data_IF_503325007452
#
_entry.id   IF_503325007452
#
_cell.length_a   1.000
_cell.length_b   1.000
_cell.length_c   1.000
_cell.angle_alpha   90.00
_cell.angle_beta   90.00
_cell.angle_gamma   90.00
#
_symmetry.space_group_name_H-M   'P 1'
#
loop_
_entity.id
_entity.type
_entity.pdbx_description
1 polymer ?
#
# COMPACT_ATOMS: atom_id res chain seq x y z
N UNK A 1 4.04 -30.20 4.41
CA UNK A 1 5.05 -29.56 2.94
C UNK A 1 6.57 -29.30 3.94
N UNK A 2 6.98 -28.12 4.63
CA UNK A 2 8.31 -27.46 5.00
C UNK A 2 8.96 -28.34 5.95
N UNK A 3 8.34 -29.61 6.56
CA UNK A 3 8.91 -29.80 8.27
C UNK A 3 10.13 -31.19 7.53
N UNK A 4 10.26 -31.69 6.28
CA UNK A 4 11.63 -32.05 5.90
C UNK A 4 12.93 -30.99 5.65
N UNK A 5 12.31 -29.84 4.98
CA UNK A 5 13.18 -28.20 4.75
C UNK A 5 14.03 -28.37 6.51
N UNK A 6 13.50 -28.50 7.69
CA UNK A 6 13.88 -27.74 9.04
C UNK A 6 15.24 -29.19 9.67
N UNK A 7 15.94 -28.65 9.98
CA UNK A 7 16.98 -29.21 10.67
C UNK A 7 16.98 -29.57 11.69
N UNK A 8 17.67 -30.28 12.76
CA UNK A 8 17.61 -30.84 14.43
C UNK A 8 18.99 -30.59 15.02
N UNK A 9 18.81 -29.95 15.41
CA UNK A 9 19.99 -29.33 16.25
C UNK A 9 19.45 -29.41 17.57
N UNK A 10 20.79 -30.27 18.50
CA UNK A 10 20.52 -30.65 20.13
C UNK A 10 18.92 -30.63 20.60
N UNK A 11 18.49 -31.16 20.03
CA UNK A 11 17.10 -31.56 20.09
C UNK A 11 15.82 -30.73 20.07
N UNK A 12 16.63 -29.55 18.96
CA UNK A 12 15.65 -27.99 18.91
C UNK A 12 15.24 -28.40 17.47
N UNK A 13 14.09 -28.79 17.00
CA UNK A 13 13.40 -28.30 15.55
C UNK A 13 13.94 -26.46 14.82
N UNK A 14 14.54 -26.26 14.24
CA UNK A 14 14.95 -25.22 13.52
C UNK A 14 14.59 -24.65 12.03
N UNK A 15 13.87 -23.79 11.76
CA UNK A 15 13.33 -23.02 13.09
C UNK A 15 12.12 -23.78 13.68
N UNK A 16 11.73 -22.70 15.03
CA UNK A 16 10.95 -23.42 16.18
C UNK A 16 9.52 -22.88 15.35
N UNK A 17 8.40 -23.12 15.99
CA UNK A 17 6.97 -22.91 15.58
C UNK A 17 7.13 -21.40 15.40
N UNK A 18 6.90 -20.27 16.13
CA UNK A 18 7.20 -18.83 16.13
C UNK A 18 7.51 -18.52 15.11
N UNK A 19 8.81 -18.55 15.04
CA UNK A 19 9.93 -18.56 13.98
C UNK A 19 9.71 -18.45 12.16
N UNK A 20 9.01 -19.44 12.81
CA UNK A 20 8.29 -19.97 11.07
C UNK A 20 7.53 -19.19 10.75
N UNK A 21 6.41 -19.16 11.65
CA UNK A 21 5.16 -18.58 11.27
C UNK A 21 5.83 -16.64 10.89
N UNK A 22 6.69 -16.12 11.73
CA UNK A 22 6.80 -14.91 11.88
C UNK A 22 7.47 -14.62 9.99
N UNK A 23 8.44 -16.28 9.85
CA UNK A 23 8.82 -16.11 8.29
C UNK A 23 7.73 -16.17 7.54
N UNK A 24 6.78 -16.89 7.38
CA UNK A 24 5.75 -16.80 6.73
C UNK A 24 5.06 -15.47 6.47
N UNK A 25 4.86 -14.56 7.69
CA UNK A 25 4.21 -13.96 7.32
C UNK A 25 5.02 -12.22 6.41
N UNK A 26 5.80 -12.35 7.19
CA UNK A 26 7.44 -11.95 6.32
C UNK A 26 7.68 -11.83 5.19
N UNK A 27 7.57 -13.02 4.21
CA UNK A 27 7.36 -13.69 2.91
C UNK A 27 6.35 -12.79 2.44
N UNK A 28 5.00 -13.01 3.34
CA UNK A 28 3.98 -12.53 2.46
C UNK A 28 3.95 -10.60 2.30
N UNK A 29 4.19 -10.27 3.29
CA UNK A 29 4.59 -8.73 3.88
C UNK A 29 6.25 -8.17 2.59
N UNK A 30 6.59 -8.96 2.49
CA UNK A 30 8.19 -8.24 1.41
C UNK A 30 8.38 -9.27 -0.10
N UNK A 31 7.52 -9.87 -0.64
CA UNK A 31 7.91 -10.86 -1.41
C UNK A 31 8.25 -9.21 -2.34
N UNK A 32 9.28 -10.27 -3.59
CA UNK A 32 9.22 -8.70 -4.64
C UNK A 32 8.27 -8.94 -5.80
N UNK A 33 8.00 -7.79 -6.29
CA UNK A 33 6.99 -7.65 -7.84
C UNK A 33 7.77 -8.37 -8.69
N UNK A 34 9.08 -8.15 -8.77
CA UNK A 34 9.54 -8.80 -10.05
C UNK A 34 10.73 -10.35 -9.79
N UNK A 35 10.61 -11.13 -10.66
CA UNK A 35 11.96 -11.87 -10.52
C UNK A 35 13.31 -11.38 -10.77
N UNK A 36 13.76 -10.58 -11.01
CA UNK A 36 14.65 -9.58 -11.33
C UNK A 36 15.03 -10.04 -9.86
N UNK A 37 14.91 -9.24 -8.90
CA UNK A 37 14.72 -8.47 -7.46
C UNK A 37 14.54 -10.06 -6.64
N UNK A 38 14.93 -11.01 -6.95
CA UNK A 38 14.30 -12.42 -6.41
C UNK A 38 15.84 -12.70 -5.50
N UNK A 39 16.91 -12.57 -6.07
CA UNK A 39 18.48 -12.94 -5.80
C UNK A 39 18.35 -12.35 -4.71
N UNK A 40 18.65 -10.96 -4.42
CA UNK A 40 18.70 -10.03 -3.42
C UNK A 40 17.98 -10.25 -2.38
N UNK A 41 16.62 -10.64 -2.80
CA UNK A 41 15.66 -10.53 -1.63
C UNK A 41 15.92 -11.67 -1.37
N UNK A 42 16.13 -13.11 -0.96
CA UNK A 42 16.63 -13.89 -0.84
C UNK A 42 17.67 -13.54 0.46
N UNK A 43 19.14 -13.00 0.34
CA UNK A 43 20.34 -12.21 0.96
C UNK A 43 19.20 -11.73 2.26
N UNK A 44 18.78 -10.28 1.59
CA UNK A 44 17.92 -10.03 2.49
C UNK A 44 17.08 -10.32 3.45
N UNK A 45 16.62 -11.33 3.44
CA UNK A 45 15.43 -12.23 4.22
C UNK A 45 16.34 -12.58 5.34
N UNK A 46 17.95 -13.23 4.61
CA UNK A 46 18.50 -13.92 5.78
C UNK A 46 18.74 -13.30 6.62
N UNK A 47 19.29 -12.38 6.30
CA UNK A 47 20.21 -11.22 7.47
C UNK A 47 19.15 -10.76 8.15
N UNK A 48 17.89 -10.22 7.64
CA UNK A 48 16.78 -10.15 8.47
C UNK A 48 15.84 -10.74 9.43
N UNK A 49 16.08 -12.12 9.42
CA UNK A 49 15.64 -13.22 9.77
C UNK A 49 16.61 -13.33 11.13
N UNK A 50 18.23 -13.13 11.25
CA UNK A 50 19.33 -13.45 12.09
C UNK A 50 18.97 -12.39 13.09
N UNK A 51 19.03 -10.82 12.71
CA UNK A 51 18.39 -9.89 12.94
C UNK A 51 16.99 -9.85 14.17
N UNK A 52 16.17 -10.93 13.26
CA UNK A 52 15.10 -10.61 14.09
C UNK A 52 14.75 -11.69 15.60
N UNK A 53 15.79 -12.74 14.94
CA UNK A 53 15.49 -14.08 16.56
C UNK A 53 16.55 -13.79 17.13
N UNK A 54 18.10 -12.69 17.11
CA UNK A 54 18.88 -12.13 17.89
C UNK A 54 18.03 -10.81 18.72
N UNK A 55 17.24 -9.93 18.54
CA UNK A 55 16.15 -9.50 18.88
C UNK A 55 15.51 -9.81 19.97
N UNK A 56 15.00 -10.88 19.69
CA UNK A 56 13.78 -11.79 20.41
C UNK A 56 14.52 -12.37 21.56
N UNK A 57 16.14 -12.89 21.24
CA UNK A 57 16.89 -13.85 22.41
C UNK A 57 15.92 -14.95 23.11
N UNK A 58 15.29 -15.72 22.46
CA UNK A 58 15.06 -16.75 22.48
C UNK A 58 16.26 -17.61 22.50
N UNK A 59 16.22 -17.89 21.50
CA UNK A 59 17.47 -19.22 20.88
C UNK A 59 18.93 -18.53 20.58
N UNK A 60 18.68 -17.11 20.37
CA UNK A 60 20.28 -16.57 20.13
C UNK A 60 20.25 -15.37 20.77
N UNK A 61 21.37 -14.56 20.38
CA UNK A 61 21.53 -12.69 20.67
C UNK A 61 22.53 -12.63 20.36
N UNK A 62 22.74 -10.85 20.81
CA UNK A 62 23.99 -10.24 20.18
C UNK A 62 25.40 -10.89 20.80
N UNK A 63 25.24 -10.89 21.77
CA UNK A 63 25.99 -10.95 22.82
C UNK A 63 26.72 -12.16 22.95
N UNK A 64 25.69 -13.47 22.76
CA UNK A 64 26.50 -14.93 22.68
C UNK A 64 25.20 -15.27 21.40
N UNK A 65 26.02 -15.41 20.30
CA UNK A 65 25.11 -16.14 18.98
C UNK A 65 25.11 -18.07 19.57
N UNK A 66 23.92 -18.10 19.14
CA UNK A 66 23.77 -19.59 18.85
C UNK A 66 23.82 -19.90 17.21
N UNK A 67 25.33 -20.28 16.71
CA UNK A 67 25.55 -21.03 15.62
C UNK A 67 24.65 -21.45 14.58
N UNK A 68 24.39 -22.83 15.38
CA UNK A 68 24.02 -23.77 14.99
C UNK A 68 22.18 -23.24 14.70
N UNK A 69 21.19 -22.21 15.42
CA UNK A 69 20.46 -21.73 15.48
C UNK A 69 20.32 -21.07 14.06
N UNK A 70 21.31 -19.87 14.12
CA UNK A 70 21.16 -19.15 12.69
C UNK A 70 21.74 -19.87 11.77
N UNK A 71 22.40 -20.77 11.45
CA UNK A 71 23.08 -21.59 10.51
C UNK A 71 21.93 -22.17 9.99
N UNK A 72 20.63 -23.37 11.30
CA UNK A 72 19.95 -23.82 10.91
C UNK A 72 18.58 -22.84 10.20
N UNK A 73 18.64 -21.58 10.29
CA UNK A 73 17.27 -20.68 9.77
C UNK A 73 17.70 -20.08 8.53
N UNK A 74 18.96 -19.83 8.50
CA UNK A 74 19.09 -19.56 7.28
C UNK A 74 18.93 -20.45 6.10
N UNK A 75 19.97 -21.94 6.58
CA UNK A 75 19.54 -22.74 5.56
C UNK A 75 18.08 -23.25 5.34
N UNK A 76 17.15 -23.13 5.85
CA UNK A 76 15.66 -23.20 5.80
C UNK A 76 15.32 -22.40 4.83
N UNK A 77 15.98 -21.26 5.16
CA UNK A 77 15.07 -20.00 4.22
C UNK A 77 15.94 -20.08 2.83
N UNK A 78 16.65 -20.16 2.46
CA UNK A 78 17.31 -20.88 1.66
C UNK A 78 16.73 -22.37 0.61
N UNK A 79 16.43 -23.23 1.56
CA UNK A 79 15.74 -24.49 0.74
C UNK A 79 14.56 -24.36 1.06
N UNK A 80 13.92 -23.57 1.41
CA UNK A 80 12.68 -23.09 1.26
C UNK A 80 12.26 -22.22 -0.22
N UNK A 81 13.51 -21.43 -0.87
CA UNK A 81 13.20 -20.21 -1.65
C UNK A 81 14.08 -21.08 -2.73
N UNK A 82 14.78 -22.15 -2.94
CA UNK A 82 15.52 -22.50 -3.79
C UNK A 82 14.48 -23.41 -5.02
N UNK A 83 15.66 -22.78 -6.07
CA UNK A 83 14.75 -23.30 -7.33
C UNK A 83 13.12 -22.77 -7.39
N UNK A 84 13.10 -21.44 -7.61
CA UNK A 84 11.91 -21.00 -7.71
C UNK A 84 10.87 -21.89 -8.73
N UNK A 85 11.08 -22.50 -9.74
CA UNK A 85 9.99 -23.34 -10.65
C UNK A 85 9.82 -24.75 -10.28
N UNK A 86 11.34 -25.53 -9.45
CA UNK A 86 10.77 -27.04 -8.89
C UNK A 86 10.23 -26.70 -7.41
N UNK A 87 9.73 -25.70 -6.57
CA UNK A 87 9.73 -25.37 -5.75
C UNK A 87 7.80 -25.83 -5.16
N UNK A 88 7.89 -27.03 -4.29
CA UNK A 88 6.23 -26.99 -3.89
C UNK A 88 5.81 -25.96 -3.50
N UNK A 89 6.61 -24.97 -2.01
CA UNK A 89 6.21 -24.32 -1.50
C UNK A 89 5.85 -22.97 -2.12
N UNK A 90 6.84 -22.60 -3.28
CA UNK A 90 6.67 -21.20 -4.18
C UNK A 90 5.67 -21.51 -5.07
N UNK A 91 5.09 -22.51 -5.90
CA UNK A 91 4.16 -22.59 -6.75
C UNK A 91 2.58 -22.59 -5.74
N UNK A 92 2.51 -22.63 -4.51
CA UNK A 92 1.36 -22.75 -3.18
C UNK A 92 1.50 -21.13 -3.19
N UNK A 93 2.46 -20.70 -2.90
CA UNK A 93 3.17 -19.69 -2.10
C UNK A 93 2.35 -18.49 -3.21
N UNK A 94 3.42 -18.40 -3.92
CA UNK A 94 3.47 -17.26 -5.15
C UNK A 94 1.78 -16.82 -5.49
N UNK A 95 0.90 -17.62 -5.92
CA UNK A 95 -0.48 -17.35 -6.31
C UNK A 95 -1.27 -16.99 -5.18
N UNK A 96 -0.88 -17.28 -3.69
CA UNK A 96 -1.68 -17.06 -2.40
C UNK A 96 -1.16 -15.23 -2.49
N UNK A 97 0.46 -15.24 -2.63
CA UNK A 97 1.26 -13.92 -2.20
C UNK A 97 0.27 -12.72 -3.15
N UNK A 98 0.25 -13.23 -4.72
CA UNK A 98 -0.09 -12.16 -5.26
C UNK A 98 -1.41 -11.62 -5.10
N UNK A 99 -2.10 -12.55 -4.72
CA UNK A 99 -3.44 -12.06 -4.20
C UNK A 99 -3.47 -11.23 -3.19
N UNK A 100 -2.61 -11.59 -2.22
CA UNK A 100 -2.52 -10.43 -0.79
C UNK A 100 -2.31 -9.13 -1.21
N UNK A 101 -0.76 -8.81 -1.92
CA UNK A 101 -0.20 -8.23 -2.59
C UNK A 101 -1.10 -7.17 -3.63
N UNK A 102 -2.31 -7.59 -4.07
CA UNK A 102 -3.09 -6.79 -4.73
C UNK A 102 -3.93 -5.73 -3.66
N UNK A 103 -4.43 -6.85 -2.42
CA UNK A 103 -4.99 -5.66 -1.73
C UNK A 103 -3.92 -4.51 -1.23
N UNK A 104 -2.79 -5.11 -0.61
CA UNK A 104 -1.81 -4.49 -0.08
C UNK A 104 -1.31 -3.09 -0.67
N UNK A 105 -1.52 -3.17 -2.45
CA UNK A 105 -1.37 -1.94 -3.23
C UNK A 105 -2.30 -0.75 -2.89
N UNK A 106 -3.92 -1.71 -2.44
CA UNK A 106 -5.23 -0.73 -2.01
C UNK A 106 -5.24 -0.07 -1.23
N UNK A 107 -4.78 -0.70 -0.14
CA UNK A 107 -4.12 -0.08 0.96
C UNK A 107 -3.28 0.84 1.60
N UNK A 108 -2.11 0.38 0.22
CA UNK A 108 -1.80 1.63 0.56
C UNK A 108 -2.49 2.80 -0.07
N UNK A 109 -2.65 2.48 -1.11
CA UNK A 109 -3.06 4.23 -1.81
C UNK A 109 -3.68 4.80 -1.30
N UNK A 110 -4.72 4.01 -0.05
CA UNK A 110 -5.93 4.83 0.76
C UNK A 110 -5.54 5.59 1.71
N UNK A 111 -3.51 4.58 2.36
CA UNK A 111 -2.88 5.59 3.36
C UNK A 111 -1.88 6.67 3.11
N UNK A 112 -1.60 6.54 1.90
CA UNK A 112 -0.88 7.73 0.96
C UNK A 112 -2.53 8.49 0.85
N UNK A 113 -3.33 8.47 0.47
CA UNK A 113 -5.11 9.90 0.47
C UNK A 113 -4.90 10.00 1.89
N UNK A 114 -5.22 9.43 3.01
CA UNK A 114 -5.15 9.78 4.30
C UNK A 114 -3.63 10.53 4.92
N UNK A 115 -2.69 10.01 5.13
CA UNK A 115 -1.40 10.71 4.83
C UNK A 115 -1.05 12.18 4.60
N UNK A 116 -1.98 12.32 3.21
CA UNK A 116 -1.32 13.65 3.00
C UNK A 116 -2.62 14.45 3.02
N UNK A 117 -3.94 14.25 3.30
CA UNK A 117 -5.26 15.06 3.43
C UNK A 117 -5.69 15.51 5.37
N UNK A 118 -4.75 14.38 6.18
CA UNK A 118 -5.11 15.13 7.31
C UNK A 118 -4.30 15.87 8.08
N UNK A 119 -4.74 16.48 8.65
CA UNK A 119 -3.86 17.22 9.96
C UNK A 119 -2.78 17.21 9.64
N UNK A 120 -1.69 18.05 9.70
CA UNK A 120 -0.20 18.51 9.67
C UNK A 120 0.51 17.96 8.40
N UNK A 121 1.49 18.10 8.23
CA UNK A 121 2.56 17.96 7.21
C UNK A 121 3.14 16.57 7.25
N UNK A 122 2.39 16.36 5.87
CA UNK A 122 2.65 14.52 5.38
C UNK A 122 4.31 14.87 4.91
N UNK A 123 5.06 13.45 5.88
CA UNK A 123 6.56 12.79 5.44
C UNK A 123 6.54 11.99 4.56
N UNK A 124 7.52 12.16 3.88
CA UNK A 124 7.85 10.64 2.59
C UNK A 124 9.42 10.49 2.95
N UNK A 125 9.38 9.36 3.32
CA UNK A 125 10.87 8.64 3.83
C UNK A 125 11.51 8.50 2.00
N UNK A 126 12.94 8.73 1.66
CA UNK A 126 13.02 8.30 0.83
C UNK A 126 13.09 6.95 -0.14
N UNK A 127 12.38 7.45 -1.45
CA UNK A 127 11.89 5.94 -1.93
C UNK A 127 10.51 5.16 -1.81
N UNK A 128 10.42 5.74 -0.94
CA UNK A 128 8.44 5.75 -0.52
C UNK A 128 7.43 6.55 -1.38
N UNK A 129 7.80 7.22 -2.82
CA UNK A 129 7.07 6.95 -3.70
C UNK A 129 6.49 5.93 -4.54
N UNK A 130 7.30 5.12 -4.72
CA UNK A 130 6.89 3.63 -5.16
C UNK A 130 6.96 2.43 -4.01
N UNK A 131 6.85 1.22 -4.33
CA UNK A 131 6.76 0.14 -3.45
C UNK A 131 8.22 0.22 -2.83
N UNK A 132 8.30 0.17 -1.04
CA UNK A 132 9.26 0.15 -1.06
C UNK A 132 8.76 -0.60 0.02
N UNK A 133 9.09 -2.26 -0.14
CA UNK A 133 9.17 -3.01 0.41
C UNK A 133 10.24 -3.51 1.90
N UNK A 134 10.63 -2.57 2.32
CA UNK A 134 12.32 -2.91 3.15
C UNK A 134 12.10 -3.78 4.68
N UNK A 135 13.51 -4.12 5.27
CA UNK A 135 13.20 -4.89 6.42
C UNK A 135 13.23 -3.84 7.06
N UNK A 136 13.37 -3.83 8.53
CA UNK A 136 14.04 -3.25 9.72
C UNK A 136 15.48 -2.90 9.02
N UNK A 137 16.28 -1.79 9.75
CA UNK A 137 18.07 -1.43 9.35
C UNK A 137 18.66 -2.62 9.65
N UNK A 138 19.82 -2.59 8.79
CA UNK A 138 20.07 -1.67 7.35
C UNK A 138 19.31 -1.73 6.78
N UNK A 139 18.43 -2.70 6.38
CA UNK A 139 17.80 -2.97 5.19
C UNK A 139 16.57 -2.13 4.47
N UNK A 140 16.26 -0.97 5.41
CA UNK A 140 15.61 0.41 4.69
C UNK A 140 16.29 1.51 4.59
N UNK A 141 17.67 1.21 4.56
CA UNK A 141 18.91 2.16 4.36
C UNK A 141 19.68 2.00 2.75
N UNK A 142 19.30 1.03 1.90
CA UNK A 142 19.64 0.71 0.84
C UNK A 142 19.15 2.29 -0.15
N UNK A 143 20.23 2.15 -1.19
CA UNK A 143 20.47 3.57 -2.28
C UNK A 143 19.17 3.38 -2.67
N UNK A 144 18.63 4.51 -2.96
CA UNK A 144 17.37 4.90 -3.70
C UNK A 144 17.99 4.92 -5.22
N UNK A 145 17.11 4.72 -6.45
CA UNK A 145 17.35 4.79 -8.19
C UNK A 145 16.46 5.50 -7.83
N UNK A 146 17.29 7.27 -7.67
CA UNK A 146 16.31 8.48 -7.92
C UNK A 146 16.27 8.89 -9.44
N UNK A 147 16.87 8.18 -10.65
CA UNK A 147 17.10 8.47 -11.98
C UNK A 147 15.57 7.92 -12.24
N UNK A 148 15.22 6.74 -11.86
CA UNK A 148 13.93 5.87 -12.42
C UNK A 148 12.89 6.85 -12.46
N UNK A 149 12.69 7.11 -11.05
CA UNK A 149 11.38 7.84 -9.83
C UNK A 149 11.49 9.33 -11.20
N UNK A 150 12.66 10.28 -11.48
CA UNK A 150 13.03 11.21 -12.11
C UNK A 150 12.14 10.70 -13.61
N UNK A 151 12.61 9.72 -14.11
CA UNK A 151 12.26 9.34 -15.30
C UNK A 151 11.07 8.97 -15.25
N UNK A 152 10.25 8.49 -14.39
CA UNK A 152 8.92 7.81 -14.46
C UNK A 152 7.76 9.05 -13.69
N UNK A 153 8.42 10.35 -13.11
CA UNK A 153 7.43 11.80 -13.16
C UNK A 153 7.22 12.72 -13.97
N UNK A 154 9.04 12.62 -14.70
CA UNK A 154 8.61 13.53 -15.85
C UNK A 154 7.49 12.82 -17.08
N UNK A 155 7.01 11.40 -17.23
CA UNK A 155 6.58 10.81 -17.76
C UNK A 155 5.08 10.98 -17.25
N UNK A 156 5.04 11.04 -16.11
CA UNK A 156 3.55 11.41 -16.23
C UNK A 156 3.09 12.76 -16.00
N UNK A 157 4.05 13.25 -15.79
CA UNK A 157 3.41 14.63 -16.17
C UNK A 157 3.35 15.26 -17.51
N UNK A 158 4.09 14.69 -18.39
CA UNK A 158 3.87 14.59 -19.68
C UNK A 158 2.56 14.23 -20.18
N UNK A 159 2.04 13.19 -19.70
CA UNK A 159 0.81 12.47 -19.92
C UNK A 159 -0.42 13.22 -19.68
N UNK A 160 -0.43 13.91 -18.18
CA UNK A 160 -1.56 14.26 -17.17
C UNK A 160 -2.48 15.38 -18.04
N UNK A 161 -1.88 16.48 -19.10
CA UNK A 161 -2.63 17.31 -19.32
C UNK A 161 -3.65 17.16 -20.60
N UNK A 162 -3.35 15.54 -20.83
CA UNK A 162 -4.23 15.23 -22.59
C UNK A 162 -4.67 14.18 -22.45
N UNK A 163 -4.32 12.82 -21.26
CA UNK A 163 -4.57 11.59 -21.32
C UNK A 163 -5.22 11.04 -20.19
N UNK A 164 -5.45 12.15 -18.91
CA UNK A 164 -5.74 11.57 -17.18
C UNK A 164 -6.38 10.31 -17.30
N UNK A 165 -7.59 10.07 -18.17
CA UNK A 165 -8.24 8.58 -17.90
C UNK A 165 -7.30 7.34 -18.22
N UNK A 166 -7.06 7.69 -19.35
CA UNK A 166 -6.13 6.36 -20.47
C UNK A 166 -4.78 6.13 -19.55
N UNK A 167 -4.26 7.28 -18.95
CA UNK A 167 -2.99 6.73 -17.92
C UNK A 167 -3.67 6.17 -16.67
N UNK A 168 -4.62 6.48 -16.37
CA UNK A 168 -5.21 5.80 -15.33
C UNK A 168 -5.40 4.44 -15.28
N UNK A 169 -6.05 3.79 -16.34
CA UNK A 169 -6.07 2.91 -16.54
C UNK A 169 -4.59 1.66 -16.86
N UNK A 170 -3.94 2.62 -17.83
CA UNK A 170 -2.47 1.80 -17.36
C UNK A 170 -1.58 1.89 -16.27
N UNK A 171 -2.09 2.60 -15.33
CA UNK A 171 -1.35 2.41 -13.71
C UNK A 171 -1.88 1.47 -13.11
N UNK A 172 -3.25 1.31 -13.21
CA UNK A 172 -3.44 0.16 -12.60
C UNK A 172 -3.04 -0.92 -12.87
N UNK A 173 -3.33 -1.50 -14.84
CA UNK A 173 -2.62 -2.32 -15.53
C UNK A 173 -1.10 -2.61 -15.18
N UNK A 174 -0.05 -2.06 -14.90
CA UNK A 174 1.25 -1.75 -14.45
C UNK A 174 1.42 -1.25 -13.10
N UNK A 175 0.22 -1.37 -11.77
CA UNK A 175 0.22 -0.93 -10.44
C UNK A 175 1.40 -1.79 -9.50
N UNK A 176 1.95 -2.95 -10.29
CA UNK A 176 2.68 -3.27 -9.38
C UNK A 176 4.69 -2.92 -9.63
N UNK A 177 4.46 -1.63 -10.86
CA UNK A 177 5.70 -1.05 -10.69
C UNK A 177 5.71 0.08 -10.03
N UNK A 178 4.88 0.56 -9.19
CA UNK A 178 4.96 1.50 -7.90
C UNK A 178 4.43 2.95 -8.51
N UNK A 179 4.53 3.11 -9.75
CA UNK A 179 4.22 4.33 -10.73
C UNK A 179 2.97 4.95 -9.90
N UNK A 180 1.83 4.25 -10.29
CA UNK A 180 0.38 4.56 -9.57
C UNK A 180 0.28 4.69 -8.59
N UNK A 181 0.94 5.04 -7.46
CA UNK A 181 1.54 5.47 -5.85
C UNK A 181 1.89 6.97 -6.38
N UNK A 182 3.19 6.60 -7.05
CA UNK A 182 3.91 7.67 -7.44
C UNK A 182 2.71 8.86 -7.93
N UNK A 183 1.83 9.31 -8.99
CA UNK A 183 1.37 9.32 -9.82
C UNK A 183 0.20 9.97 -7.87
N UNK A 184 -0.69 9.21 -7.62
CA UNK A 184 -1.19 9.31 -6.35
C UNK A 184 -0.49 10.59 -5.45
N UNK A 185 0.63 10.40 -4.92
CA UNK A 185 1.16 11.47 -4.58
C UNK A 185 1.67 12.54 -5.00
N UNK A 186 1.85 12.69 -6.39
CA UNK A 186 1.96 13.75 -6.92
C UNK A 186 0.91 14.24 -6.56
N UNK A 187 -0.54 13.92 -7.28
CA UNK A 187 -1.85 14.82 -7.54
C UNK A 187 -1.81 15.50 -6.17
N UNK A 188 -1.68 14.31 -5.04
CA UNK A 188 -2.17 14.90 -3.60
C UNK A 188 -1.17 16.27 -3.30
N UNK A 189 0.04 16.10 -3.49
CA UNK A 189 0.86 17.10 -2.70
C UNK A 189 0.88 18.26 -4.02
N UNK A 190 -0.03 18.07 -4.97
CA UNK A 190 -0.26 19.16 -5.96
C UNK A 190 -1.74 20.10 -5.51
N UNK A 191 -2.95 19.36 -4.61
CA UNK A 191 -3.90 19.83 -4.01
C UNK A 191 -3.21 20.54 -3.12
N UNK A 192 -2.63 19.67 -2.09
CA UNK A 192 -2.01 20.69 -1.04
C UNK A 192 -1.28 21.65 -1.04
N UNK A 193 -0.84 21.95 -2.56
CA UNK A 193 0.04 23.16 -2.97
C UNK A 193 -0.88 24.20 -2.89
N UNK A 194 -1.49 23.90 -3.71
CA UNK A 194 -3.05 24.69 -4.47
C UNK A 194 -3.85 25.12 -3.15
N UNK A 195 -3.98 24.26 -2.31
CA UNK A 195 -4.96 24.81 -1.12
C UNK A 195 -4.27 25.35 0.34
N UNK A 196 -3.06 25.58 0.37
CA UNK A 196 -2.48 25.90 1.25
C UNK A 196 -2.90 25.55 2.63
N UNK A 197 -3.64 27.15 2.64
CA UNK A 197 -4.38 27.21 4.12
C UNK A 197 -5.43 26.30 4.25
N UNK A 198 -6.11 25.81 3.41
CA UNK A 198 -6.89 24.68 3.66
C UNK A 198 -6.36 23.33 4.68
N UNK A 199 -5.32 22.78 3.69
CA UNK A 199 -4.74 21.85 4.56
C UNK A 199 -4.06 22.43 5.92
N UNK A 200 -3.23 23.27 6.07
CA UNK A 200 -2.53 24.06 7.25
C UNK A 200 -3.65 24.42 8.11
N UNK A 201 -4.76 24.92 7.78
CA UNK A 201 -5.92 25.62 9.03
C UNK A 201 -7.04 24.60 9.19
N UNK A 202 -7.50 24.20 8.40
CA UNK A 202 -9.03 23.70 7.52
C UNK A 202 -9.23 22.72 9.15
N UNK A 203 -10.54 22.93 9.33
CA UNK A 203 -11.23 22.23 10.19
C UNK A 203 -11.09 20.82 9.95
N UNK A 204 -10.98 19.70 10.92
CA UNK A 204 -11.33 18.10 10.45
C UNK A 204 -12.43 17.67 11.05
N UNK A 205 -13.28 17.86 10.36
CA UNK A 205 -14.85 16.96 10.54
C UNK A 205 -15.04 15.45 10.38
N UNK A 206 -14.95 14.24 10.58
CA UNK A 206 -15.08 13.39 10.09
C UNK A 206 -16.96 13.02 9.67
N UNK A 207 -17.02 12.36 8.12
CA UNK A 207 -18.18 12.42 7.64
C UNK A 207 -18.97 11.11 7.90
N UNK A 208 -20.30 11.41 8.22
CA UNK A 208 -21.08 9.94 8.51
C UNK A 208 -20.98 9.00 6.85
N UNK A 209 -21.26 8.03 6.70
CA UNK A 209 -21.14 7.00 5.60
C UNK A 209 -22.38 6.33 5.92
N UNK A 210 -23.38 6.29 5.39
CA UNK A 210 -24.50 5.48 4.99
C UNK A 210 -24.41 4.34 3.81
N UNK A 211 -25.91 3.26 3.77
CA UNK A 211 -25.90 2.31 2.97
C UNK A 211 -25.05 1.20 3.18
N UNK A 212 -25.00 0.36 2.93
CA UNK A 212 -24.79 -1.50 2.68
C UNK A 212 -23.06 -1.64 2.86
N UNK A 213 -22.21 -0.70 2.73
CA UNK A 213 -20.91 -0.55 2.52
C UNK A 213 -20.23 0.31 3.50
N UNK A 214 -21.25 0.77 4.54
CA UNK A 214 -20.77 1.78 4.97
C UNK A 214 -19.26 1.44 5.72
N UNK A 215 -19.48 0.28 6.40
CA UNK A 215 -18.05 -0.01 7.44
C UNK A 215 -16.87 0.50 6.68
N UNK A 216 -16.95 0.13 5.19
CA UNK A 216 -15.73 -0.28 4.43
C UNK A 216 -15.39 1.31 4.01
N UNK A 217 -15.28 2.54 5.01
CA UNK A 217 -15.22 3.68 4.18
C UNK A 217 -14.55 4.25 5.43
N UNK A 218 -13.69 5.31 5.12
CA UNK A 218 -13.07 6.34 5.85
C UNK A 218 -13.30 7.73 5.46
N UNK A 219 -14.44 8.68 5.44
CA UNK A 219 -14.37 9.74 5.08
C UNK A 219 -14.18 10.84 6.05
N UNK A 220 -13.34 12.09 5.82
CA UNK A 220 -13.74 13.26 6.59
C UNK A 220 -13.61 14.64 5.63
N UNK A 221 -13.66 15.57 6.08
CA UNK A 221 -13.83 16.98 5.56
C UNK A 221 -12.92 17.73 6.07
N UNK A 222 -12.36 18.38 5.26
CA UNK A 222 -10.87 19.73 5.47
C UNK A 222 -12.04 21.15 4.99
N UNK A 223 -12.22 22.10 6.08
CA UNK A 223 -13.20 22.99 5.33
C UNK A 223 -12.18 24.04 6.07
N UNK A 224 -12.11 25.32 5.07
CA UNK A 224 -11.28 26.72 5.45
C UNK A 224 -12.31 27.92 4.85
N UNK A 225 -12.44 28.67 5.60
CA UNK A 225 -12.58 30.06 4.40
C UNK A 225 -13.51 29.73 3.22
N UNK A 226 -14.74 29.07 3.47
CA UNK A 226 -15.57 28.65 2.56
C UNK A 226 -14.80 27.42 1.44
N UNK A 227 -13.90 27.19 1.37
CA UNK A 227 -13.14 26.46 0.22
C UNK A 227 -13.66 24.55 1.19
N UNK A 228 -13.82 24.00 0.80
CA UNK A 228 -13.53 21.81 1.32
C UNK A 228 -13.13 21.37 0.59
N UNK A 229 -12.33 20.59 1.41
CA UNK A 229 -11.97 18.88 0.47
C UNK A 229 -12.44 17.68 1.23
N UNK A 230 -12.74 16.68 0.26
CA UNK A 230 -13.64 15.47 1.00
C UNK A 230 -12.70 14.33 0.48
N UNK A 231 -11.73 13.82 1.43
CA UNK A 231 -11.37 12.59 1.37
C UNK A 231 -12.04 10.95 1.60
N UNK A 232 -11.97 10.23 0.47
CA UNK A 232 -13.09 9.12 0.65
C UNK A 232 -11.94 7.93 0.47
N UNK A 233 -11.20 7.40 1.50
CA UNK A 233 -10.45 5.88 1.28
C UNK A 233 -10.98 4.97 1.98
N UNK A 234 -10.86 4.01 0.90
CA UNK A 234 -11.68 3.02 1.41
C UNK A 234 -10.97 1.90 2.03
N UNK A 235 -11.72 0.92 3.21
CA UNK A 235 -11.05 -0.42 3.74
C UNK A 235 -11.72 -1.66 3.62
N UNK A 236 -10.44 -2.51 4.06
CA UNK A 236 -11.50 -3.94 4.08
C UNK A 236 -11.74 -4.40 2.26
N UNK A 237 -10.93 -4.29 1.68
CA UNK A 237 -10.97 -4.58 0.13
C UNK A 237 -10.91 -6.17 0.05
N UNK A 238 -10.98 -7.30 0.95
CA UNK A 238 -10.96 -8.33 0.73
C UNK A 238 -12.52 -8.72 0.67
N UNK A 239 -13.21 -7.71 1.28
CA UNK A 239 -14.46 -8.76 1.46
C UNK A 239 -15.44 -7.66 0.05
N UNK A 240 -15.22 -6.88 -0.57
CA UNK A 240 -15.14 -6.11 -1.81
C UNK A 240 -15.61 -6.49 -2.57
N UNK A 241 -13.86 -7.00 -3.46
CA UNK A 241 -13.52 -7.50 -4.58
C UNK A 241 -12.69 -8.18 -4.66
N UNK A 242 -13.06 -9.05 -5.60
CA UNK A 242 -12.57 -10.30 -6.09
C UNK A 242 -10.72 -9.95 -6.54
N UNK A 243 -9.22 -10.72 -6.42
CA UNK A 243 -8.19 -10.35 -6.70
C UNK A 243 -8.36 -10.32 -8.51
N UNK A 244 -7.58 -9.57 -8.99
CA UNK A 244 -7.67 -8.67 -10.06
C UNK A 244 -8.98 -7.80 -10.57
N UNK A 245 -10.03 -7.74 -9.52
CA UNK A 245 -11.42 -6.59 -9.95
C UNK A 245 -10.92 -5.24 -9.71
N UNK A 246 -11.52 -4.47 -10.21
CA UNK A 246 -11.10 -2.75 -9.74
C UNK A 246 -12.18 -2.22 -8.65
N UNK A 247 -11.36 -2.07 -7.51
CA UNK A 247 -13.11 -1.50 -6.52
C UNK A 247 -13.85 -0.11 -7.04
N UNK A 248 -13.99 -0.29 -8.30
CA UNK A 248 -14.92 1.15 -8.69
C UNK A 248 -16.19 0.78 -8.90
N UNK A 249 -16.54 2.34 -8.74
CA UNK A 249 -18.14 2.34 -9.63
C UNK A 249 -19.25 1.95 -8.56
N UNK A 250 -20.57 2.43 -9.00
CA UNK A 250 -21.44 2.33 -8.83
C UNK A 250 -21.82 0.78 -7.86
N UNK A 251 -21.56 -0.48 -9.27
CA UNK A 251 -21.53 -1.57 -9.12
C UNK A 251 -21.30 -2.46 -8.17
N UNK A 252 -20.11 -2.07 -7.67
CA UNK A 252 -19.18 -2.08 -6.38
C UNK A 252 -19.59 -2.04 -5.35
N UNK A 253 -20.07 -0.31 -5.23
CA UNK A 253 -20.02 0.71 -4.01
C UNK A 253 -21.24 0.18 -3.51
N UNK A 254 -22.54 0.37 -4.64
CA UNK A 254 -23.92 -0.14 -4.38
C UNK A 254 -24.51 1.05 -3.92
N UNK A 255 -25.46 1.36 -2.82
CA UNK A 255 -26.14 2.74 -2.54
C UNK A 255 -25.11 3.13 -1.36
N UNK A 256 -24.23 3.05 -1.29
CA UNK A 256 -23.43 3.24 -0.62
C UNK A 256 -22.82 5.29 -0.83
N UNK A 257 -23.45 6.09 0.13
CA UNK A 257 -22.75 7.49 0.72
C UNK A 257 -22.68 8.50 1.50
N UNK A 258 -21.66 9.16 1.45
CA UNK A 258 -21.37 10.06 2.27
C UNK A 258 -22.07 11.29 2.77
N UNK A 259 -22.69 11.12 4.70
CA UNK A 259 -23.58 12.53 3.86
C UNK A 259 -22.61 13.90 3.85
N UNK A 260 -23.21 14.72 3.76
CA UNK A 260 -22.55 16.46 3.33
C UNK A 260 -22.62 17.09 4.58
N UNK A 261 -22.09 18.03 5.05
CA UNK A 261 -22.58 18.61 6.06
C UNK A 261 -23.51 19.75 5.28
N UNK A 262 -24.69 20.65 6.16
CA UNK A 262 -25.28 21.29 5.47
C UNK A 262 -24.45 22.65 5.13
N UNK A 263 -24.84 23.04 4.33
CA UNK A 263 -24.27 24.11 3.43
C UNK A 263 -23.30 23.82 2.47
N UNK A 264 -22.88 22.29 2.57
CA UNK A 264 -21.95 22.03 1.75
C UNK A 264 -21.81 22.46 0.07
N UNK A 265 -20.67 22.55 -0.46
CA UNK A 265 -20.67 22.78 -2.23
C UNK A 265 -21.29 21.35 -2.61
N UNK A 266 -22.23 22.13 -3.70
CA UNK A 266 -23.18 20.68 -4.45
C UNK A 266 -22.15 20.69 -5.66
N UNK A 267 -20.75 21.23 -6.55
CA UNK A 267 -20.27 20.92 -7.14
C UNK A 267 -18.37 20.92 -7.03
N UNK A 268 -18.50 19.45 -7.37
CA UNK A 268 -16.65 19.10 -6.94
C UNK A 268 -16.20 18.91 -8.24
N UNK A 269 -14.53 18.66 -7.88
CA UNK A 269 -13.91 18.21 -8.68
C UNK A 269 -12.84 17.67 -8.23
N UNK A 270 -12.62 16.12 -8.93
CA UNK A 270 -11.69 15.33 -7.75
C UNK A 270 -10.53 15.69 -8.19
N UNK A 271 -9.39 16.22 -6.91
CA UNK A 271 -8.36 16.27 -7.65
C UNK A 271 -7.40 15.41 -7.72
N UNK A 272 -7.79 14.11 -7.79
CA UNK A 272 -7.05 13.14 -8.54
C UNK A 272 -7.35 12.81 -9.82
N UNK A 273 -8.05 12.99 -10.46
CA UNK A 273 -8.58 12.35 -11.83
C UNK A 273 -9.10 13.80 -12.64
N UNK A 274 -9.59 15.03 -12.54
CA UNK A 274 -9.92 15.96 -12.67
C UNK A 274 -11.61 16.24 -12.99
N UNK A 275 -11.76 14.64 -12.49
CA UNK A 275 -13.63 14.53 -12.77
C UNK A 275 -14.28 15.78 -12.10
N UNK A 276 -15.53 16.23 -12.56
CA UNK A 276 -15.96 16.79 -11.82
C UNK A 276 -17.12 16.14 -11.13
N UNK A 277 -18.04 16.32 -10.19
CA UNK A 277 -19.00 15.53 -9.80
C UNK A 277 -20.33 16.85 -9.10
N UNK A 278 -21.54 16.95 -9.20
CA UNK A 278 -22.24 16.82 -8.67
C UNK A 278 -22.80 16.59 -7.42
N UNK A 279 -23.75 17.28 -6.35
CA UNK A 279 -23.73 16.84 -5.13
C UNK A 279 -24.83 17.47 -4.43
N UNK A 280 -25.86 17.06 -3.76
CA UNK A 280 -27.08 17.76 -3.05
C UNK A 280 -26.71 17.34 -1.66
N UNK A 281 -26.96 16.69 -0.49
CA UNK A 281 -26.99 16.29 0.82
C UNK A 281 -25.93 15.33 0.65
N UNK A 282 -25.61 14.48 -0.02
CA UNK A 282 -24.90 13.67 -0.15
C UNK A 282 -23.84 13.11 -1.15
N UNK A 283 -23.00 12.24 -1.55
CA UNK A 283 -22.04 11.86 -2.20
C UNK A 283 -22.22 10.75 -2.41
N UNK A 284 -22.92 10.06 -3.77
CA UNK A 284 -22.54 8.67 -3.68
C UNK A 284 -21.17 8.18 -4.21
N UNK A 285 -20.29 7.23 -3.17
CA UNK A 285 -18.75 6.15 -3.36
C UNK A 285 -18.89 6.02 -4.21
N UNK A 286 -20.29 5.01 -5.27
CA UNK A 286 -19.62 4.67 -6.68
C UNK A 286 -19.70 5.63 -7.85
N UNK A 287 -19.92 6.68 -7.23
CA UNK A 287 -19.55 8.43 -8.64
C UNK A 287 -18.40 8.69 -8.23
N UNK A 288 -17.93 8.63 -6.94
CA UNK A 288 -16.34 9.59 -6.63
C UNK A 288 -15.73 8.35 -6.88
N UNK A 289 -15.72 7.31 -6.49
CA UNK A 289 -14.54 6.15 -6.98
C UNK A 289 -14.73 6.05 -8.42
N UNK A 290 -15.22 6.06 -9.57
CA UNK A 290 -15.65 5.50 -10.87
C UNK A 290 -14.77 5.47 -11.57
N UNK A 291 -13.46 6.27 -11.28
CA UNK A 291 -12.28 5.97 -12.10
C UNK A 291 -10.57 5.48 -11.18
N UNK A 292 -10.61 5.82 -9.83
CA UNK A 292 -9.96 5.64 -8.77
C UNK A 292 -10.29 4.85 -7.47
N UNK A 293 -9.55 4.20 -7.26
CA UNK A 293 -10.22 3.33 -5.95
C UNK A 293 -10.17 4.12 -4.59
N UNK A 294 -9.15 5.66 -4.84
CA UNK A 294 -9.60 6.76 -3.47
C UNK A 294 -10.36 7.89 -4.11
N UNK A 295 -10.64 9.33 -3.85
CA UNK A 295 -10.95 10.60 -4.07
C UNK A 295 -10.62 11.02 -2.90
N UNK A 296 -10.04 12.43 -3.76
CA UNK A 296 -9.91 13.57 -2.83
C UNK A 296 -10.51 15.08 -3.73
N UNK A 297 -12.00 15.04 -2.95
CA UNK A 297 -12.98 16.15 -3.78
C UNK A 297 -12.72 17.43 -3.47
N UNK A 298 -12.58 18.32 -4.06
CA UNK A 298 -12.66 19.39 -3.71
C UNK A 298 -13.34 20.73 -4.06
N UNK A 299 -14.29 21.46 -3.55
CA UNK A 299 -14.99 22.36 -3.74
C UNK A 299 -14.70 23.35 -4.81
N UNK A 300 -15.18 23.59 -5.80
CA UNK A 300 -15.20 25.06 -7.06
C UNK A 300 -15.42 26.02 -6.40
#
# INVERSE_FOLDING_TARGET
>A
MNVSKKVREHGRTIPDRNDEYFLYQTLIGSFPFTDAEFPEFVDRLKDYVIKAVREAKVHTAWLRPDSDYENGFSTFVETLLKAPDASEFLSKFRPFQAKIAEYGILNSLSQVLLKNTAPGVPDLYQGDEFWNLSFVDPDNRRSVDYEQRMNALKQLKARLPHEMLTLIDHLFETRATGTIKLFLTYQLLQARKTLVDLFQQGDYQPLEVVGELQQHMVAFARTYKGQMAIAIAPRFFTTLVQPGERPLGAAVWKDTQIVLPVGSPSTWTNAITAQSMQSQESIAVGGALQHFPVALLVSR
#
